data_IF_178915898566
#
_entry.id   IF_178915898566
#
_cell.length_a   1.000
_cell.length_b   1.000
_cell.length_c   1.000
_cell.angle_alpha   90.00
_cell.angle_beta   90.00
_cell.angle_gamma   90.00
#
_symmetry.space_group_name_H-M   'P 1'
#
loop_
_entity.id
_entity.type
_entity.pdbx_description
1 polymer ?
#
# COMPACT_ATOMS: atom_id res chain seq x y z
N UNK A 1 -12.62 4.30 4.44
CA UNK A 1 -12.79 3.27 5.61
C UNK A 1 -11.50 2.30 5.74
N UNK A 2 -10.54 2.91 6.75
CA UNK A 2 -9.72 2.54 7.36
C UNK A 2 -9.98 1.39 8.25
N UNK A 3 -10.51 0.15 7.54
CA UNK A 3 -10.88 -0.93 8.14
C UNK A 3 -9.53 -1.26 9.10
N UNK A 4 -9.88 -1.37 10.77
CA UNK A 4 -8.14 -2.30 10.94
C UNK A 4 -8.19 -3.74 10.89
N UNK A 5 -9.35 -4.64 10.29
CA UNK A 5 -9.44 -5.59 10.25
C UNK A 5 -8.36 -6.17 8.48
N UNK A 6 -7.50 -6.52 8.57
CA UNK A 6 -6.62 -7.02 7.39
C UNK A 6 -6.29 -8.88 7.31
N UNK A 7 -6.93 -9.11 5.93
CA UNK A 7 -7.45 -10.61 5.45
C UNK A 7 -6.03 -10.81 4.60
N UNK A 8 -5.22 -11.70 5.31
CA UNK A 8 -4.44 -12.80 4.01
C UNK A 8 -4.67 -14.11 3.40
N UNK A 9 -5.58 -14.50 4.31
CA UNK A 9 -5.90 -16.35 3.83
C UNK A 9 -7.00 -16.09 3.08
N UNK A 10 -6.79 -16.87 2.04
CA UNK A 10 -8.30 -17.23 1.36
C UNK A 10 -9.24 -17.62 1.98
N UNK A 11 -10.65 -16.65 2.08
CA UNK A 11 -11.71 -17.05 2.43
C UNK A 11 -12.85 -16.90 1.59
N UNK A 12 -13.10 -18.17 2.13
CA UNK A 12 -15.13 -18.88 1.33
C UNK A 12 -15.79 -17.85 1.53
N UNK A 13 -17.00 -18.46 0.58
CA UNK A 13 -18.25 -17.52 0.34
C UNK A 13 -18.88 -17.06 1.62
N UNK A 14 -18.87 -18.16 2.68
CA UNK A 14 -19.75 -17.78 4.13
C UNK A 14 -18.93 -17.32 4.67
N UNK A 15 -18.04 -17.12 4.78
CA UNK A 15 -17.07 -16.04 5.55
C UNK A 15 -16.32 -14.50 4.70
N UNK A 16 -16.80 -14.58 3.54
CA UNK A 16 -16.40 -13.09 2.63
C UNK A 16 -16.77 -12.14 3.82
N UNK A 17 -16.09 -11.38 4.16
CA UNK A 17 -16.38 -9.56 4.41
C UNK A 17 -15.42 -8.58 3.14
N UNK A 18 -16.31 -8.27 2.28
CA UNK A 18 -15.85 -7.16 1.66
C UNK A 18 -15.30 -5.94 2.38
N UNK A 19 -15.56 -5.76 3.11
CA UNK A 19 -15.30 -4.48 4.10
C UNK A 19 -13.96 -4.60 4.85
N UNK A 20 -13.36 -5.52 4.55
CA UNK A 20 -11.77 -6.19 5.51
C UNK A 20 -11.28 -5.81 4.17
N UNK A 21 -9.36 -5.92 4.63
CA UNK A 21 -8.53 -5.02 4.15
C UNK A 21 -8.03 -6.38 3.32
N UNK A 22 -8.53 -6.74 1.95
CA UNK A 22 -7.91 -8.06 1.69
C UNK A 22 -6.35 -7.82 1.08
N UNK A 23 -5.57 -8.81 1.13
CA UNK A 23 -4.15 -9.00 0.95
C UNK A 23 -4.06 -10.30 0.48
N UNK A 24 -2.88 -10.06 -0.34
CA UNK A 24 -2.20 -11.51 -0.42
C UNK A 24 -3.03 -12.72 -0.96
N UNK A 25 -2.91 -14.02 -0.62
CA UNK A 25 -4.30 -14.74 -0.84
C UNK A 25 -5.52 -14.71 -0.85
N UNK A 26 -6.08 -13.94 0.01
CA UNK A 26 -7.22 -13.27 0.42
C UNK A 26 -7.84 -12.28 -1.37
N UNK A 27 -6.85 -11.59 -1.56
CA UNK A 27 -7.14 -11.02 -2.43
C UNK A 27 -7.25 -11.54 -4.14
N UNK A 28 -6.10 -12.79 -3.90
CA UNK A 28 -6.32 -13.31 -5.16
C UNK A 28 -6.98 -14.54 -5.27
N UNK A 29 -7.90 -15.02 -4.45
CA UNK A 29 -8.44 -15.95 -4.18
C UNK A 29 -9.49 -16.38 -5.23
N UNK A 30 -10.70 -14.97 -5.30
CA UNK A 30 -11.43 -14.74 -6.29
C UNK A 30 -11.24 -14.42 -7.62
N UNK A 31 -9.68 -14.37 -8.39
CA UNK A 31 -9.42 -13.68 -9.31
C UNK A 31 -9.91 -15.16 -10.26
N UNK A 32 -10.55 -15.24 -11.62
CA UNK A 32 -10.43 -16.16 -12.69
C UNK A 32 -9.22 -17.06 -13.09
N UNK A 33 -7.72 -16.14 -13.23
CA UNK A 33 -6.40 -16.09 -13.10
C UNK A 33 -6.20 -16.87 -11.66
N UNK A 34 -5.37 -17.96 -12.22
CA UNK A 34 -4.68 -18.84 -11.14
C UNK A 34 -2.90 -18.17 -10.74
N UNK A 35 -2.74 -17.22 -9.90
CA UNK A 35 -1.39 -16.99 -9.82
C UNK A 35 -0.75 -18.44 -9.22
N UNK A 36 -0.06 -18.72 -9.89
CA UNK A 36 1.62 -19.57 -9.50
C UNK A 36 2.16 -19.24 -8.50
N UNK A 37 2.53 -19.40 -7.18
CA UNK A 37 3.53 -18.56 -6.93
C UNK A 37 5.43 -19.43 -7.13
N UNK A 38 5.88 -18.93 -7.74
CA UNK A 38 7.06 -18.66 -8.50
C UNK A 38 8.75 -18.15 -7.06
N UNK A 39 9.69 -18.63 -7.09
CA UNK A 39 10.45 -18.35 -6.90
C UNK A 39 11.01 -16.88 -6.30
N UNK A 40 11.13 -16.73 -5.11
CA UNK A 40 10.91 -14.91 -4.50
C UNK A 40 12.55 -14.92 -5.46
N UNK A 41 12.62 -13.64 -6.52
CA UNK A 41 14.16 -13.28 -6.40
C UNK A 41 14.34 -12.27 -6.04
N UNK A 42 16.05 -12.16 -5.52
CA UNK A 42 16.07 -11.23 -5.19
C UNK A 42 16.65 -9.85 -6.05
N UNK A 43 15.81 -8.52 -5.69
CA UNK A 43 15.60 -7.47 -6.44
C UNK A 43 17.23 -6.76 -6.60
N UNK A 44 17.68 -6.89 -8.04
CA UNK A 44 18.67 -6.05 -8.51
C UNK A 44 18.97 -4.72 -7.50
N UNK A 45 20.47 -4.40 -7.78
CA UNK A 45 20.96 -3.90 -7.11
C UNK A 45 20.69 -2.36 -7.55
N UNK A 46 20.14 -2.02 -8.43
CA UNK A 46 19.97 -0.97 -9.03
C UNK A 46 18.92 0.08 -8.35
N UNK A 47 17.48 -0.94 -7.79
CA UNK A 47 16.37 -1.05 -7.79
C UNK A 47 16.44 -0.65 -6.11
N UNK A 48 17.21 0.51 -5.22
CA UNK A 48 16.69 0.72 -4.09
C UNK A 48 16.19 2.04 -3.76
N UNK A 49 15.50 2.18 -2.73
CA UNK A 49 15.02 2.92 -2.43
C UNK A 49 15.58 4.17 -1.21
N UNK A 50 15.97 5.16 -1.93
CA UNK A 50 16.42 6.01 -0.40
C UNK A 50 15.40 6.54 0.66
N UNK A 51 15.87 6.35 1.80
CA UNK A 51 14.63 6.50 2.78
C UNK A 51 14.53 7.55 3.09
N UNK A 52 13.33 7.99 3.45
CA UNK A 52 12.45 9.48 3.82
C UNK A 52 13.48 10.50 4.61
N UNK A 53 14.72 11.19 4.48
CA UNK A 53 15.21 12.39 4.92
C UNK A 53 14.43 13.72 5.82
N UNK A 54 14.65 13.40 7.35
CA UNK A 54 13.76 14.62 8.19
C UNK A 54 14.37 16.04 7.64
N UNK A 55 15.28 16.17 6.60
CA UNK A 55 15.80 17.23 6.57
C UNK A 55 14.70 17.42 5.18
N UNK A 56 14.22 16.80 4.54
CA UNK A 56 12.76 17.49 3.39
C UNK A 56 11.15 17.49 4.30
N UNK A 57 10.56 17.62 3.39
CA UNK A 57 8.91 17.78 3.68
C UNK A 57 8.04 16.25 4.04
N UNK A 58 9.48 15.37 4.01
CA UNK A 58 8.35 14.36 4.56
C UNK A 58 7.54 13.80 5.19
N UNK A 59 8.05 14.34 6.55
CA UNK A 59 7.31 14.22 7.96
C UNK A 59 6.11 15.00 7.89
N UNK A 60 6.29 16.01 6.80
CA UNK A 60 5.08 17.42 7.03
C UNK A 60 4.00 17.12 6.64
N UNK A 61 4.29 16.25 5.29
CA UNK A 61 2.86 15.70 4.52
C UNK A 61 2.45 14.46 5.03
N UNK A 62 3.40 13.66 5.57
CA UNK A 62 2.77 12.44 6.31
C UNK A 62 2.15 12.59 7.66
N UNK A 63 2.42 13.60 8.33
CA UNK A 63 1.46 14.60 9.52
C UNK A 63 -0.04 15.20 8.85
N UNK A 64 0.47 15.90 7.86
CA UNK A 64 -0.77 16.84 7.61
C UNK A 64 -1.94 15.44 6.65
N UNK A 65 -1.33 14.68 5.96
CA UNK A 65 -2.19 13.41 5.34
C UNK A 65 -3.12 12.84 6.58
N UNK A 66 -2.29 12.54 7.69
CA UNK A 66 -3.09 11.84 9.12
C UNK A 66 -4.00 12.44 10.15
N UNK A 67 -3.88 13.54 9.66
CA UNK A 67 -4.67 15.02 10.22
C UNK A 67 -5.93 15.04 9.91
N UNK A 68 -6.17 15.20 8.10
CA UNK A 68 -6.90 14.96 7.59
C UNK A 68 -7.32 13.76 7.50
N UNK A 69 -7.21 12.87 8.04
CA UNK A 69 -7.59 11.59 7.36
C UNK A 69 -7.84 11.25 5.78
N UNK A 70 -6.92 11.55 5.32
CA UNK A 70 -6.81 11.54 3.73
C UNK A 70 -6.07 10.01 3.17
N UNK A 71 -6.28 9.20 2.36
CA UNK A 71 -5.84 7.96 1.87
C UNK A 71 -5.34 8.96 0.52
N UNK A 72 -3.79 8.10 -0.06
CA UNK A 72 -2.67 8.10 -0.83
C UNK A 72 -2.66 6.77 -1.65
N UNK A 73 -2.28 7.04 -2.54
CA UNK A 73 -1.54 5.86 -3.11
C UNK A 73 -0.19 5.57 -3.17
N UNK A 74 -0.31 6.84 -2.90
CA UNK A 74 1.66 6.45 -2.30
C UNK A 74 1.95 5.53 -1.01
N UNK A 75 1.17 5.55 -0.30
CA UNK A 75 1.08 5.00 1.16
C UNK A 75 0.84 3.37 1.08
N UNK A 76 -0.50 3.31 0.41
CA UNK A 76 -1.39 2.59 0.07
C UNK A 76 -0.73 1.25 -0.52
N UNK A 77 -0.03 1.75 -1.52
CA UNK A 77 0.57 0.63 -2.79
C UNK A 77 2.38 0.09 -2.45
N UNK A 78 2.29 1.31 -0.99
CA UNK A 78 3.67 0.76 -0.31
C UNK A 78 4.79 1.88 -1.59
N UNK A 79 4.33 2.83 -2.10
CA UNK A 79 5.22 3.12 -3.38
C UNK A 79 6.87 3.48 -3.32
N UNK A 80 7.33 3.17 -3.57
CA UNK A 80 9.08 3.29 -3.70
C UNK A 80 9.45 4.55 -3.91
N UNK A 81 8.63 5.81 -4.40
CA UNK A 81 9.07 7.28 -4.26
C UNK A 81 8.15 7.41 -3.55
N UNK A 82 8.43 7.34 -2.21
CA UNK A 82 7.39 8.16 -1.38
C UNK A 82 8.30 9.16 -0.93
N UNK A 83 9.39 8.53 -0.23
CA UNK A 83 10.62 9.39 0.26
C UNK A 83 10.63 10.65 -0.07
N UNK A 84 11.02 10.83 -2.37
CA UNK A 84 11.63 11.54 -3.24
C UNK A 84 9.72 12.54 -3.37
N UNK A 85 8.41 11.84 -3.43
CA UNK A 85 7.34 12.72 -3.61
C UNK A 85 6.94 13.28 -2.49
N UNK A 86 7.24 13.42 -1.48
CA UNK A 86 6.62 13.82 -0.28
C UNK A 86 7.47 14.66 0.16
N UNK A 87 8.81 14.39 -0.16
CA UNK A 87 10.27 15.14 0.30
C UNK A 87 10.18 16.64 -0.68
N UNK A 88 9.11 16.37 -1.98
CA UNK A 88 8.75 17.67 -2.92
C UNK A 88 7.83 18.35 -2.24
N UNK A 89 6.84 17.76 -1.79
CA UNK A 89 5.57 18.24 -1.06
C UNK A 89 4.71 17.93 -2.45
N UNK A 90 4.37 16.64 -3.20
CA UNK A 90 3.65 15.97 -3.48
C UNK A 90 3.06 15.00 -3.39
N UNK A 91 1.80 14.97 -3.15
CA UNK A 91 1.11 13.50 -2.78
C UNK A 91 0.06 12.90 -4.22
N UNK A 92 -0.47 12.12 -4.52
CA UNK A 92 -1.92 11.41 -5.19
C UNK A 92 -2.20 10.76 -4.55
N UNK A 93 -3.61 11.63 -3.83
CA UNK A 93 -4.40 11.33 -3.37
C UNK A 93 -5.72 9.81 -3.87
N UNK A 94 -6.34 9.25 -3.21
CA UNK A 94 -7.36 8.44 -3.68
C UNK A 94 -8.86 9.19 -2.98
N UNK A 95 -9.59 9.41 -4.32
CA UNK A 95 -10.84 10.07 -3.76
C UNK A 95 -11.85 9.09 -3.46
N UNK A 96 -11.93 7.50 -3.58
CA UNK A 96 -12.90 6.51 -3.55
C UNK A 96 -12.38 5.61 -2.26
N UNK A 97 -11.34 6.21 -1.37
CA UNK A 97 -10.95 4.84 -0.82
C UNK A 97 -10.53 3.96 -0.94
#
# INVERSE_FOLDING_TARGET
MSTPEVVREAQSTETYNPLAKQKAAAKLSRIPIKVEQGEVLKKPEWIRVKAGSPTTRFYEIKDILRQNNLHTVCEEASCPNIGECFGKGTATFMIMG
#
